data_IF_059918402454
#
_entry.id   IF_059918402454
#
_cell.length_a   1.000
_cell.length_b   1.000
_cell.length_c   1.000
_cell.angle_alpha   90.00
_cell.angle_beta   90.00
_cell.angle_gamma   90.00
#
_symmetry.space_group_name_H-M   'P 1'
#
loop_
_entity.id
_entity.type
_entity.pdbx_description
1 polymer ?
#
# COMPACT_ATOMS: atom_id res chain seq x y z
N UNK A 1 12.14 -4.37 17.84
CA UNK A 1 11.16 -5.28 17.94
C UNK A 1 10.08 -5.11 16.88
N UNK A 2 8.80 -3.91 16.92
CA UNK A 2 7.67 -3.70 15.92
C UNK A 2 8.39 -3.71 14.16
N UNK A 3 9.29 -2.91 13.96
CA UNK A 3 9.45 -2.84 12.66
C UNK A 3 10.45 -3.97 12.31
N UNK A 4 11.00 -4.58 13.34
CA UNK A 4 11.71 -6.12 12.70
C UNK A 4 10.43 -6.86 12.49
N UNK A 5 9.36 -7.19 12.89
CA UNK A 5 8.25 -7.92 12.98
C UNK A 5 7.58 -7.49 12.01
N UNK A 6 7.23 -6.67 11.46
CA UNK A 6 6.50 -6.34 9.93
C UNK A 6 7.29 -6.43 8.97
N UNK A 7 8.75 -6.03 8.88
CA UNK A 7 9.32 -6.85 7.72
C UNK A 7 10.25 -7.93 7.90
N UNK A 8 9.36 -9.08 8.80
CA UNK A 8 9.50 -10.49 8.61
C UNK A 8 8.67 -11.07 7.54
N UNK A 9 9.24 -11.17 6.12
CA UNK A 9 8.64 -11.84 5.12
C UNK A 9 7.92 -13.43 5.38
N UNK A 10 8.72 -13.55 5.99
CA UNK A 10 8.45 -15.29 7.14
C UNK A 10 6.43 -15.39 7.03
N UNK A 11 6.36 -14.26 7.55
CA UNK A 11 5.09 -14.03 8.09
C UNK A 11 4.11 -13.21 7.39
N UNK A 12 2.54 -14.00 7.07
CA UNK A 12 1.41 -13.03 7.08
C UNK A 12 1.48 -11.91 6.75
N UNK A 13 1.41 -11.05 5.87
CA UNK A 13 1.17 -9.45 5.81
C UNK A 13 0.51 -8.62 6.90
N UNK A 14 -1.00 -9.57 6.71
CA UNK A 14 -2.19 -9.02 7.50
C UNK A 14 -2.08 -8.85 8.68
N UNK A 15 -1.15 -10.25 9.54
CA UNK A 15 -0.80 -10.33 10.82
C UNK A 15 -0.18 -9.97 11.17
N UNK A 16 1.35 -9.52 10.74
CA UNK A 16 2.36 -8.62 10.24
C UNK A 16 1.75 -6.78 10.83
N UNK A 17 0.71 -6.60 9.51
CA UNK A 17 0.01 -4.89 9.97
C UNK A 17 -0.64 -5.30 11.19
N UNK A 18 -1.74 -6.08 11.50
CA UNK A 18 -2.43 -6.27 12.71
C UNK A 18 -1.17 -5.97 13.95
N UNK A 19 -0.44 -6.87 14.42
CA UNK A 19 0.01 -6.87 15.47
C UNK A 19 1.53 -5.51 15.46
N UNK A 20 1.27 -4.61 14.20
CA UNK A 20 2.33 -3.61 14.21
C UNK A 20 0.90 -2.37 14.94
N UNK A 21 0.05 -2.33 14.45
CA UNK A 21 -1.19 -1.50 15.12
C UNK A 21 -1.36 -1.59 16.92
N UNK A 22 -1.38 -3.02 17.10
CA UNK A 22 -1.82 -3.18 18.12
C UNK A 22 -0.55 -2.99 19.26
N UNK A 23 0.83 -3.29 18.69
CA UNK A 23 1.73 -2.59 19.00
C UNK A 23 1.59 -1.05 19.51
N UNK A 24 1.97 -0.71 18.14
CA UNK A 24 1.39 0.89 18.62
C UNK A 24 -0.15 1.57 19.64
N UNK A 25 -0.49 0.91 19.82
CA UNK A 25 -1.41 1.16 20.58
C UNK A 25 -1.21 1.00 22.08
N UNK A 26 -0.63 -0.15 21.97
CA UNK A 26 -0.09 -0.34 23.35
C UNK A 26 1.44 0.66 23.84
N UNK A 27 2.00 1.06 23.15
CA UNK A 27 2.47 2.22 22.85
C UNK A 27 2.06 3.59 23.43
N UNK A 28 0.79 3.51 22.76
CA UNK A 28 0.13 5.46 23.29
C UNK A 28 -0.36 5.33 24.77
N UNK A 29 -0.93 4.08 24.99
CA UNK A 29 -1.50 3.87 26.62
C UNK A 29 -0.39 4.09 27.39
N UNK A 30 0.84 3.46 27.34
CA UNK A 30 1.71 3.80 28.06
C UNK A 30 2.88 4.75 28.11
N UNK A 31 2.78 5.75 26.75
CA UNK A 31 3.68 6.72 26.99
C UNK A 31 3.06 7.74 26.76
N UNK A 32 1.60 7.50 25.95
CA UNK A 32 1.07 8.88 25.12
C UNK A 32 0.39 10.40 25.68
N UNK A 33 0.85 9.79 27.24
CA UNK A 33 0.56 11.29 28.39
C UNK A 33 -1.08 11.96 27.66
N UNK A 34 -2.11 11.07 27.47
CA UNK A 34 -3.36 11.42 27.06
C UNK A 34 -3.65 11.75 25.39
N UNK A 35 -2.42 11.35 24.57
CA UNK A 35 -3.12 11.21 23.15
C UNK A 35 -3.89 10.28 22.76
N UNK A 36 -4.87 11.04 21.83
CA UNK A 36 -5.69 10.01 21.66
C UNK A 36 -5.58 9.06 20.56
N UNK A 37 -4.86 8.69 19.92
CA UNK A 37 -4.30 8.37 18.55
C UNK A 37 -2.59 8.38 18.50
N UNK A 38 -2.45 7.29 17.47
CA UNK A 38 -1.12 6.95 17.30
C UNK A 38 -0.74 7.11 16.08
N UNK A 39 -1.55 7.63 15.06
CA UNK A 39 -1.90 7.81 13.69
C UNK A 39 -1.15 6.21 13.05
N UNK A 40 -0.40 5.62 13.55
CA UNK A 40 0.28 4.36 13.34
C UNK A 40 -0.95 3.04 12.39
N UNK A 41 -1.57 3.50 11.16
CA UNK A 41 -3.18 2.71 10.35
C UNK A 41 -2.28 2.54 9.46
N UNK A 42 -3.28 1.69 8.55
CA UNK A 42 -2.96 1.32 7.50
C UNK A 42 -2.11 1.93 6.16
N UNK A 43 -2.21 3.19 6.45
CA UNK A 43 -1.65 4.10 5.23
C UNK A 43 -0.30 4.35 6.12
N UNK A 44 0.11 4.39 6.95
CA UNK A 44 1.40 4.85 7.79
C UNK A 44 2.18 3.33 7.69
N UNK A 45 1.63 1.90 7.70
CA UNK A 45 2.18 0.95 7.94
C UNK A 45 2.56 0.37 6.44
N UNK A 46 1.32 0.57 5.47
CA UNK A 46 1.55 0.30 3.65
C UNK A 46 2.84 0.84 3.49
N UNK A 47 2.92 2.47 3.76
CA UNK A 47 3.99 2.99 3.26
C UNK A 47 5.49 2.64 3.77
N UNK A 48 5.56 2.43 5.33
CA UNK A 48 7.04 1.31 5.71
C UNK A 48 7.04 0.13 5.20
N UNK A 49 5.77 -0.46 4.64
CA UNK A 49 5.97 -1.86 3.90
C UNK A 49 6.73 -1.49 2.68
N UNK A 50 6.39 -0.25 1.83
CA UNK A 50 6.26 -0.51 0.65
C UNK A 50 7.86 0.29 0.56
N UNK A 51 8.18 1.32 1.58
CA UNK A 51 9.55 2.04 1.41
C UNK A 51 10.95 0.73 1.66
N UNK A 52 10.72 -0.54 2.47
CA UNK A 52 11.18 -1.26 2.83
C UNK A 52 11.47 -2.49 1.37
N UNK A 53 10.09 -2.87 0.71
CA UNK A 53 10.32 -3.94 -0.25
C UNK A 53 9.12 -3.41 -1.31
N UNK A 54 9.95 -1.75 -2.24
CA UNK A 54 9.02 -1.16 -3.22
C UNK A 54 8.54 -2.52 -4.34
N UNK A 55 9.46 -3.45 -4.49
CA UNK A 55 9.11 -4.64 -5.53
C UNK A 55 8.18 -5.11 -4.87
N UNK A 56 7.30 -5.10 -3.86
CA UNK A 56 6.20 -5.92 -3.07
C UNK A 56 5.27 -5.55 -3.03
N UNK A 57 4.81 -4.66 -2.33
CA UNK A 57 3.54 -3.55 -1.92
C UNK A 57 3.75 -2.73 -2.13
N UNK A 58 2.65 -2.13 -2.03
CA UNK A 58 1.18 -0.41 -2.64
C UNK A 58 1.28 0.54 -1.19
N UNK A 59 0.90 1.53 -1.38
CA UNK A 59 0.34 2.48 -0.77
C UNK A 59 -0.70 2.41 -0.49
N UNK A 60 -1.64 2.25 0.77
CA UNK A 60 -3.09 2.12 0.89
C UNK A 60 -3.73 3.19 1.39
N UNK A 61 -4.44 4.13 0.46
CA UNK A 61 -5.36 5.20 1.01
C UNK A 61 -6.52 4.64 0.84
N UNK A 62 -7.59 4.55 1.73
CA UNK A 62 -9.22 4.40 1.43
C UNK A 62 -9.37 5.35 0.50
N UNK A 63 -9.61 6.72 0.85
CA UNK A 63 -10.37 7.66 -0.52
C UNK A 63 -10.14 7.07 -1.65
N UNK A 64 -8.88 6.97 -2.11
CA UNK A 64 -8.04 6.70 -3.44
C UNK A 64 -8.76 5.30 -3.99
N UNK A 65 -8.21 4.76 -2.57
CA UNK A 65 -8.75 3.12 -3.58
C UNK A 65 -10.05 2.81 -4.20
N UNK A 66 -11.18 3.90 -3.25
CA UNK A 66 -12.59 3.39 -3.24
C UNK A 66 -12.70 4.03 -4.68
N UNK A 67 -12.34 4.91 -5.11
CA UNK A 67 -12.46 5.66 -6.75
C UNK A 67 -11.94 5.22 -7.27
N UNK A 68 -11.02 4.43 -7.16
CA UNK A 68 -10.04 3.81 -8.32
C UNK A 68 -10.68 2.12 -8.29
N UNK A 69 -11.21 1.49 -7.59
CA UNK A 69 -12.30 0.58 -7.51
C UNK A 69 -13.62 1.00 -8.34
N UNK A 70 -14.22 2.50 -8.20
CA UNK A 70 -14.94 2.54 -8.88
C UNK A 70 -15.24 3.36 -10.35
N UNK A 71 -13.95 3.56 -10.79
CA UNK A 71 -13.79 3.67 -12.18
C UNK A 71 -13.41 2.77 -12.84
N UNK A 72 -12.82 1.89 -12.05
CA UNK A 72 -12.18 0.79 -13.05
C UNK A 72 -13.62 -0.11 -13.01
N UNK A 73 -14.86 -0.36 -12.56
CA UNK A 73 -15.79 -0.91 -12.19
C UNK A 73 -15.42 -2.12 -12.15
N UNK A 74 -14.62 -2.11 -11.00
CA UNK A 74 -13.89 -3.81 -10.36
C UNK A 74 -15.03 -3.98 -8.58
N UNK A 75 -14.70 -4.99 -8.61
CA UNK A 75 -15.80 -6.20 -7.68
C UNK A 75 -15.51 -5.86 -6.81
N UNK A 76 -14.26 -5.30 -6.12
CA UNK A 76 -13.95 -5.13 -4.97
C UNK A 76 -14.98 -3.63 -4.19
N UNK A 77 -15.05 -3.97 -2.88
CA UNK A 77 -15.72 -3.43 -1.93
C UNK A 77 -14.82 -2.72 -0.87
N UNK A 78 -15.30 -1.17 -0.58
CA UNK A 78 -13.90 -0.37 0.55
C UNK A 78 -15.02 0.09 1.15
N UNK A 79 -15.06 -0.36 2.43
CA UNK A 79 -16.17 0.01 3.76
C UNK A 79 -15.60 0.91 5.01
N UNK A 80 -15.74 1.90 5.21
CA UNK A 80 -15.23 2.69 6.50
C UNK A 80 -15.34 1.76 7.61
N UNK A 81 -14.14 1.77 8.38
CA UNK A 81 -13.99 0.83 9.33
C UNK A 81 -14.02 -0.80 9.16
N UNK A 82 -14.01 -1.30 8.44
CA UNK A 82 -13.57 -2.67 7.61
C UNK A 82 -11.84 -2.88 7.27
N UNK A 83 -11.11 -2.68 7.91
CA UNK A 83 -9.88 -2.33 7.83
C UNK A 83 -9.25 -3.43 7.87
N UNK A 84 -9.13 -4.82 8.02
CA UNK A 84 -8.54 -5.97 7.19
C UNK A 84 -9.29 -6.51 6.18
N UNK A 85 -10.60 -6.10 5.55
CA UNK A 85 -11.15 -6.37 4.45
C UNK A 85 -10.74 -5.45 3.28
N UNK A 86 -10.61 -4.14 3.72
CA UNK A 86 -10.18 -2.78 2.83
C UNK A 86 -8.81 -3.32 2.15
N UNK A 87 -7.65 -3.55 3.19
CA UNK A 87 -6.10 -4.13 3.12
C UNK A 87 -6.32 -4.84 2.07
N UNK A 88 -7.01 -6.14 2.20
CA UNK A 88 -7.39 -7.60 1.46
C UNK A 88 -7.52 -7.04 0.21
N UNK A 89 -8.45 -6.24 -0.37
CA UNK A 89 -9.01 -6.00 -1.12
C UNK A 89 -8.06 -5.11 -2.15
N UNK A 90 -7.56 -4.16 -1.68
CA UNK A 90 -6.71 -3.26 -1.59
C UNK A 90 -5.78 -4.29 -2.54
N UNK A 91 -5.11 -4.53 -1.85
CA UNK A 91 -3.55 -5.57 -2.34
C UNK A 91 -4.06 -6.29 -3.61
N UNK A 92 -5.24 -6.87 -3.91
CA UNK A 92 -5.92 -8.05 -4.68
C UNK A 92 -6.28 -7.00 -6.16
N UNK A 93 -6.77 -5.99 -5.85
CA UNK A 93 -7.11 -4.74 -6.84
C UNK A 93 -5.94 -4.27 -7.83
N UNK A 94 -4.60 -3.83 -6.73
CA UNK A 94 -3.54 -3.23 -7.36
C UNK A 94 -2.93 -4.26 -7.62
N UNK A 95 -2.92 -5.65 -7.12
CA UNK A 95 -2.03 -6.56 -8.01
C UNK A 95 -2.59 -7.14 -9.74
N UNK A 96 -4.02 -7.32 -9.71
CA UNK A 96 -4.71 -7.19 -11.11
C UNK A 96 -4.20 -5.90 -11.45
N UNK A 97 -3.95 -4.26 -11.73
CA UNK A 97 -3.46 -3.51 -12.06
C UNK A 97 -1.95 -3.59 -12.29
N UNK A 98 -1.45 -4.20 -11.50
CA UNK A 98 0.15 -3.94 -11.86
C UNK A 98 -0.07 -4.90 -12.89
N UNK A 99 -0.26 -6.49 -12.72
CA UNK A 99 -0.64 -7.36 -13.99
C UNK A 99 -0.86 -6.71 -15.10
N UNK A 100 -1.68 -6.09 -15.34
CA UNK A 100 -2.29 -5.41 -16.65
C UNK A 100 -1.25 -4.43 -17.05
N UNK A 101 -0.60 -3.78 -16.44
CA UNK A 101 0.89 -2.60 -16.72
C UNK A 101 2.11 -3.57 -16.68
N UNK A 102 2.05 -4.78 -16.73
CA UNK A 102 3.22 -5.39 -17.09
C UNK A 102 3.30 -6.18 -18.47
N UNK A 103 1.77 -5.90 -19.06
CA UNK A 103 1.44 -6.45 -20.21
C UNK A 103 1.77 -5.24 -21.20
N UNK A 104 1.71 -3.87 -21.18
CA UNK A 104 2.18 -2.63 -21.46
C UNK A 104 3.56 -2.42 -22.29
N UNK A 105 3.98 -2.87 -22.77
CA UNK A 105 5.31 -2.69 -23.80
C UNK A 105 5.84 -0.94 -23.56
N UNK A 106 4.54 -0.25 -24.57
CA UNK A 106 4.87 0.85 -24.76
C UNK A 106 4.85 1.89 -23.56
N UNK A 107 3.97 1.40 -22.38
CA UNK A 107 4.06 2.29 -21.30
C UNK A 107 5.31 1.78 -20.13
N UNK A 108 5.44 0.57 -20.18
CA UNK A 108 6.78 0.20 -19.72
C UNK A 108 8.30 1.16 -20.49
N UNK A 109 8.20 1.53 -21.68
CA UNK A 109 9.18 1.73 -22.60
C UNK A 109 9.15 3.29 -22.22
N UNK A 110 7.83 3.87 -22.31
CA UNK A 110 7.83 5.37 -21.59
C UNK A 110 8.29 5.36 -20.17
N UNK A 111 8.24 4.64 -19.05
CA UNK A 111 8.80 4.62 -17.83
C UNK A 111 10.18 4.65 -17.74
N UNK A 112 10.82 3.91 -18.59
CA UNK A 112 12.83 3.60 -18.53
C UNK A 112 13.03 4.86 -19.31
N UNK A 113 12.36 5.02 -20.02
CA UNK A 113 13.23 6.10 -20.57
C UNK A 113 13.06 7.42 -19.83
N UNK A 114 12.02 7.79 -19.18
CA UNK A 114 12.28 9.00 -17.71
C UNK A 114 12.84 8.67 -16.47
N UNK A 115 13.36 7.27 -16.59
CA UNK A 115 14.04 7.07 -15.21
C UNK A 115 15.24 7.25 -15.40
N UNK A 116 16.42 7.77 -14.32
CA UNK A 116 17.59 7.95 -14.31
C UNK A 116 18.23 6.92 -13.28
N UNK A 117 19.93 7.32 -13.23
CA UNK A 117 20.15 6.80 -12.66
C UNK A 117 20.32 6.44 -10.99
N UNK A 118 19.50 7.76 -10.72
CA UNK A 118 19.37 7.79 -9.34
C UNK A 118 18.05 7.62 -8.90
N UNK A 119 16.97 7.25 -9.67
CA UNK A 119 15.68 6.71 -9.35
C UNK A 119 15.57 5.19 -9.31
N UNK A 120 14.76 5.07 -8.10
CA UNK A 120 14.43 3.42 -7.85
C UNK A 120 13.94 2.69 -9.72
N UNK A 121 14.58 1.84 -9.95
CA UNK A 121 13.93 1.43 -11.34
C UNK A 121 12.78 0.54 -11.69
N UNK A 122 11.93 0.30 -10.25
CA UNK A 122 10.77 -0.08 -10.49
C UNK A 122 10.89 -1.56 -10.91
N UNK A 123 10.99 -2.56 -10.97
CA UNK A 123 11.11 -3.68 -11.96
C UNK A 123 10.45 -3.96 -11.58
N UNK A 124 8.98 -4.57 -11.15
CA UNK A 124 7.81 -5.15 -10.93
C UNK A 124 6.66 -3.95 -11.57
N UNK A 125 7.38 -3.02 -11.38
CA UNK A 125 5.80 -1.94 -11.58
C UNK A 125 5.07 -1.70 -10.08
N UNK A 126 5.48 -1.97 -9.28
CA UNK A 126 4.22 -1.66 -7.75
C UNK A 126 4.73 -0.24 -7.91
N UNK A 127 5.65 0.37 -8.23
CA UNK A 127 5.58 1.87 -7.55
C UNK A 127 4.79 2.79 -8.21
N UNK A 128 5.34 2.10 -9.88
CA UNK A 128 4.40 2.88 -10.92
C UNK A 128 2.78 2.56 -10.80
N UNK A 129 2.44 0.96 -10.41
CA UNK A 129 0.89 1.02 -10.34
C UNK A 129 0.25 2.10 -8.53
N UNK A 130 1.10 2.55 -8.04
CA UNK A 130 0.96 3.45 -6.76
C UNK A 130 0.80 4.92 -7.89
N UNK A 131 0.83 5.16 -8.97
CA UNK A 131 1.25 6.51 -9.50
C UNK A 131 0.10 6.37 -10.18
N UNK A 132 -0.47 5.19 -10.87
CA UNK A 132 -1.86 4.99 -11.68
C UNK A 132 -2.92 5.18 -10.89
N UNK A 133 -2.82 4.43 -9.90
CA UNK A 133 -3.89 4.71 -8.93
C UNK A 133 -4.45 5.90 -8.08
N UNK A 134 -3.16 6.39 -8.18
CA UNK A 134 -3.23 7.90 -7.58
C UNK A 134 -4.17 9.05 -8.62
N UNK A 135 -3.50 8.69 -9.65
CA UNK A 135 -4.03 9.83 -11.07
C UNK A 135 -5.53 9.48 -11.32
N UNK A 136 -5.97 7.90 -11.43
CA UNK A 136 -7.37 7.39 -11.56
C UNK A 136 -7.88 8.58 -10.86
N UNK A 137 -7.56 8.69 -9.10
CA UNK A 137 -8.43 9.34 -8.24
C UNK A 137 -8.48 10.37 -8.25
N UNK A 138 -7.45 11.11 -9.12
CA UNK A 138 -7.50 12.97 -9.34
C UNK A 138 -8.47 13.33 -10.36
N UNK A 139 -8.10 12.43 -11.83
CA UNK A 139 -8.37 12.96 -12.68
C UNK A 139 -9.52 11.84 -13.91
#
# INVERSE_FOLDING_TARGET
AMFIDLFDESKDVYERIDAFKLGSSKLLERYGNGAAQHYQLENAITTYLWLRYPDRYYIYKFSEVKVVAAELEADYRFKKGAYADNVRNFIKLYDEICSMLQTDQELINLLRAQLTDTCYPDPELRTLTIDVGFYISRY
#
